data_IF_030608456340
#
_entry.id   IF_030608456340
#
_cell.length_a   1.000
_cell.length_b   1.000
_cell.length_c   1.000
_cell.angle_alpha   90.00
_cell.angle_beta   90.00
_cell.angle_gamma   90.00
#
_symmetry.space_group_name_H-M   'P 1'
#
loop_
_entity.id
_entity.type
_entity.pdbx_description
1 polymer ?
#
# COMPACT_ATOMS: atom_id res chain seq x y z
N UNK A 1 17.41 26.99 5.33
CA UNK A 1 17.18 27.11 3.95
C UNK A 1 15.86 26.76 4.09
N UNK A 2 15.88 27.50 2.68
CA UNK A 2 14.24 27.05 2.25
C UNK A 2 13.55 25.62 2.20
N UNK A 3 14.19 24.95 2.05
CA UNK A 3 14.20 23.48 1.69
C UNK A 3 13.85 22.83 3.13
N UNK A 4 14.20 23.42 4.16
CA UNK A 4 14.16 22.91 5.76
C UNK A 4 12.56 23.83 6.18
N UNK A 5 12.46 24.97 5.99
CA UNK A 5 11.25 25.10 6.66
C UNK A 5 9.77 24.77 5.61
N UNK A 6 10.13 24.29 4.34
CA UNK A 6 8.74 23.96 3.45
C UNK A 6 8.96 22.16 4.47
N UNK A 7 9.77 21.77 4.70
CA UNK A 7 9.53 20.68 5.35
C UNK A 7 9.20 20.17 6.75
N UNK A 8 9.57 21.71 7.18
CA UNK A 8 9.08 21.88 8.88
C UNK A 8 7.61 22.02 8.47
N UNK A 9 7.29 23.05 7.85
CA UNK A 9 6.18 23.18 7.79
C UNK A 9 5.27 21.82 7.13
N UNK A 10 5.34 21.02 6.33
CA UNK A 10 4.77 19.95 6.28
C UNK A 10 4.82 19.11 7.20
N UNK A 11 5.98 18.57 8.14
CA UNK A 11 5.45 18.10 9.32
C UNK A 11 4.62 18.88 10.41
N UNK A 12 4.54 20.41 10.41
CA UNK A 12 3.95 21.03 11.20
C UNK A 12 2.26 20.49 10.95
N UNK A 13 1.69 20.45 9.22
CA UNK A 13 0.96 20.31 9.33
C UNK A 13 0.57 18.87 9.06
N UNK A 14 1.79 17.54 9.66
CA UNK A 14 1.10 16.55 9.81
C UNK A 14 0.85 16.22 11.35
N UNK A 15 1.16 17.21 11.98
CA UNK A 15 0.99 17.15 13.51
C UNK A 15 -1.02 17.26 13.62
N UNK A 16 -1.43 17.87 12.74
CA UNK A 16 -3.13 18.00 13.00
C UNK A 16 -4.02 17.26 12.92
N UNK A 17 -3.58 15.39 13.18
CA UNK A 17 -4.48 14.78 12.80
C UNK A 17 -4.32 13.43 13.58
N UNK A 18 -4.07 13.51 14.91
CA UNK A 18 -3.38 12.35 15.02
C UNK A 18 -4.42 11.00 15.70
N UNK A 19 -4.60 9.91 15.12
CA UNK A 19 -5.41 9.17 15.51
C UNK A 19 -5.00 7.98 16.78
N UNK A 20 -6.36 7.55 17.16
CA UNK A 20 -6.63 6.51 17.99
C UNK A 20 -6.41 5.42 17.54
N UNK A 21 -5.42 4.13 17.64
CA UNK A 21 -5.32 3.09 16.82
C UNK A 21 -5.22 2.11 17.97
N UNK A 22 -5.95 0.85 18.18
CA UNK A 22 -6.11 -0.21 18.67
C UNK A 22 -5.35 -1.81 17.82
N UNK A 23 -4.36 -1.92 18.17
CA UNK A 23 -3.64 -3.12 17.42
C UNK A 23 -3.90 -4.55 17.91
N UNK A 24 -4.22 -5.32 17.57
CA UNK A 24 -4.43 -6.95 17.94
C UNK A 24 -2.99 -7.38 17.32
N UNK A 25 -2.32 -8.36 18.00
CA UNK A 25 -1.26 -8.82 17.07
C UNK A 25 -0.15 -8.51 16.92
N UNK A 26 1.44 -8.39 18.04
CA UNK A 26 2.72 -8.01 18.31
C UNK A 26 3.79 -8.65 17.36
N UNK A 27 2.73 -9.62 15.92
CA UNK A 27 4.06 -10.07 15.39
C UNK A 27 4.75 -9.07 14.49
N UNK A 28 5.25 -9.94 13.77
CA UNK A 28 6.10 -9.12 12.65
C UNK A 28 5.00 -8.52 11.85
N UNK A 29 4.28 -8.55 11.45
CA UNK A 29 3.53 -7.23 10.86
C UNK A 29 2.64 -6.26 11.47
N UNK A 30 2.45 -6.95 12.63
CA UNK A 30 2.04 -5.74 13.91
C UNK A 30 3.14 -4.65 14.65
N UNK A 31 4.42 -5.27 15.02
CA UNK A 31 5.48 -4.65 14.82
C UNK A 31 6.01 -3.49 14.00
N UNK A 32 5.90 -4.23 12.67
CA UNK A 32 6.22 -2.91 11.78
C UNK A 32 4.87 -1.67 11.40
N UNK A 33 3.66 -2.66 11.49
CA UNK A 33 2.42 -0.97 11.91
C UNK A 33 2.76 -0.73 12.97
N UNK A 34 2.97 -1.10 14.70
CA UNK A 34 3.37 -0.24 15.45
C UNK A 34 4.38 0.52 15.61
N UNK A 35 5.55 0.57 14.85
CA UNK A 35 6.29 1.43 14.72
C UNK A 35 6.16 2.29 13.50
N UNK A 36 5.24 2.43 12.34
CA UNK A 36 5.35 3.22 11.20
C UNK A 36 4.09 4.15 11.97
N UNK A 37 3.19 3.46 12.21
CA UNK A 37 2.05 4.46 12.87
C UNK A 37 2.60 5.30 14.17
N UNK A 38 3.19 4.95 14.86
CA UNK A 38 4.08 5.87 16.03
C UNK A 38 5.04 6.79 15.57
N UNK A 39 5.66 6.68 14.44
CA UNK A 39 6.53 7.25 13.76
C UNK A 39 5.57 8.44 12.98
N UNK A 40 4.65 8.00 12.48
CA UNK A 40 3.12 8.96 12.17
C UNK A 40 2.76 10.07 12.50
N UNK A 41 3.07 9.79 14.20
CA UNK A 41 2.67 10.40 15.52
C UNK A 41 1.12 9.91 16.06
N UNK A 42 0.63 9.54 15.76
CA UNK A 42 -0.41 8.48 15.91
C UNK A 42 -0.21 7.90 17.18
N UNK A 43 -1.50 7.97 18.39
CA UNK A 43 -1.81 7.00 19.42
C UNK A 43 -1.59 5.74 19.28
N UNK A 44 -0.74 4.68 19.75
CA UNK A 44 -1.31 3.48 19.03
C UNK A 44 -1.09 2.30 20.55
N UNK A 45 -2.18 1.47 20.60
CA UNK A 45 -2.28 0.73 21.57
C UNK A 45 -2.04 -0.81 21.04
N UNK A 46 -1.28 -1.47 21.32
CA UNK A 46 -1.09 -2.62 21.13
C UNK A 46 -1.20 -3.86 21.87
N UNK A 47 -1.89 -5.08 21.28
CA UNK A 47 -2.38 -6.10 22.24
C UNK A 47 -1.82 -7.24 21.77
N UNK A 48 -1.38 -8.19 22.42
CA UNK A 48 -0.79 -9.45 22.57
C UNK A 48 -0.56 -10.35 23.26
N UNK A 49 -0.91 -11.68 23.34
CA UNK A 49 -0.84 -12.73 24.83
C UNK A 49 0.59 -12.94 25.00
N UNK A 50 1.88 -12.75 24.10
CA UNK A 50 3.28 -13.26 24.45
C UNK A 50 3.71 -12.02 24.98
N UNK A 51 4.00 -12.22 26.71
CA UNK A 51 4.34 -11.00 27.03
C UNK A 51 6.05 -10.56 26.60
N UNK A 52 6.79 -11.25 26.20
CA UNK A 52 7.92 -10.56 25.31
C UNK A 52 8.15 -9.36 24.30
N UNK A 53 6.88 -10.44 23.50
CA UNK A 53 6.52 -8.94 22.33
C UNK A 53 6.25 -7.88 22.44
N UNK A 54 5.01 -7.93 23.56
CA UNK A 54 4.19 -6.59 24.94
C UNK A 54 5.43 -6.07 25.14
N UNK A 55 6.42 -6.56 25.95
CA UNK A 55 7.73 -5.61 26.49
C UNK A 55 8.73 -4.99 25.26
N UNK A 56 9.05 -5.92 24.65
CA UNK A 56 9.54 -5.78 23.51
C UNK A 56 9.24 -4.05 22.37
N UNK A 57 8.12 -4.18 22.28
CA UNK A 57 7.27 -3.53 21.56
C UNK A 57 7.35 -2.51 22.60
N UNK A 58 6.69 -2.36 23.74
CA UNK A 58 6.69 -0.65 24.86
C UNK A 58 8.13 -0.40 24.67
N UNK A 59 9.16 -1.09 24.78
CA UNK A 59 10.61 -0.12 25.16
C UNK A 59 11.38 -0.13 23.98
N UNK A 60 10.21 -0.30 22.92
CA UNK A 60 11.23 -0.14 21.64
C UNK A 60 10.56 1.17 20.86
N UNK A 61 9.45 1.15 21.32
CA UNK A 61 8.38 2.51 20.46
C UNK A 61 7.40 2.96 21.31
N UNK A 62 6.84 4.63 20.68
CA UNK A 62 6.17 5.15 21.49
C UNK A 62 4.70 5.02 21.50
N UNK A 63 4.26 3.51 22.31
CA UNK A 63 3.10 3.23 21.90
C UNK A 63 2.78 2.61 23.02
N UNK A 64 1.60 2.23 23.38
CA UNK A 64 1.05 1.33 24.82
C UNK A 64 0.74 0.36 24.77
N UNK A 65 1.08 -0.60 25.38
CA UNK A 65 1.43 -2.18 25.11
C UNK A 65 0.62 -2.88 26.55
N UNK A 66 -0.47 -4.17 25.75
CA UNK A 66 -1.56 -4.40 26.90
C UNK A 66 -1.20 -5.98 26.41
N UNK A 67 -1.09 -6.74 28.02
CA UNK A 67 -0.63 -8.21 27.65
C UNK A 67 -1.89 -8.97 27.87
N UNK A 68 -2.36 -9.26 26.73
CA UNK A 68 -3.83 -9.69 26.84
C UNK A 68 -4.31 -10.64 25.98
N UNK A 69 -5.66 -11.14 25.83
CA UNK A 69 -6.93 -11.47 24.38
C UNK A 69 -7.10 -10.49 23.64
N UNK A 70 -7.02 -10.37 22.33
CA UNK A 70 -7.82 -9.06 21.77
C UNK A 70 -9.26 -10.04 22.01
N UNK A 71 -9.47 -11.09 21.83
CA UNK A 71 -10.81 -11.44 21.71
C UNK A 71 -11.90 -11.17 23.11
N UNK A 72 -11.02 -10.54 24.06
CA UNK A 72 -12.12 -9.84 25.20
C UNK A 72 -11.94 -8.69 25.22
N UNK A 73 -13.24 -8.60 26.06
CA UNK A 73 -14.07 -7.15 25.77
C UNK A 73 -13.58 -6.72 26.92
N UNK A 74 -13.09 -7.25 27.78
CA UNK A 74 -12.46 -6.06 29.20
C UNK A 74 -11.02 -5.90 28.26
N UNK A 75 -10.21 -6.19 27.97
CA UNK A 75 -8.81 -6.22 27.21
C UNK A 75 -8.98 -5.23 25.84
N UNK A 76 -10.05 -5.23 25.42
CA UNK A 76 -10.32 -4.50 24.69
C UNK A 76 -10.93 -2.71 25.07
N UNK A 77 -11.51 -2.84 26.04
CA UNK A 77 -12.06 -1.62 26.86
C UNK A 77 -10.68 -1.05 27.51
N UNK A 78 -9.81 -2.15 28.07
CA UNK A 78 -8.67 -1.48 28.68
C UNK A 78 -7.51 -0.24 27.53
N UNK A 79 -8.03 -0.90 26.28
CA UNK A 79 -6.87 -0.83 25.04
C UNK A 79 -8.03 0.41 24.33
N UNK A 80 -9.11 1.05 25.24
CA UNK A 80 -9.35 2.29 24.57
C UNK A 80 -10.14 1.94 23.06
N UNK A 81 -10.85 1.13 23.00
CA UNK A 81 -11.81 0.39 21.60
C UNK A 81 -12.76 1.18 21.52
N UNK A 82 -13.29 1.33 22.67
CA UNK A 82 -14.61 2.58 22.56
C UNK A 82 -14.36 3.95 21.89
N UNK A 83 -13.30 4.60 22.32
CA UNK A 83 -12.86 5.96 21.49
C UNK A 83 -11.65 5.35 20.43
N UNK A 84 -11.51 4.44 19.66
CA UNK A 84 -10.27 4.30 18.87
C UNK A 84 -10.99 4.86 17.27
N UNK A 85 -10.79 5.19 16.43
CA UNK A 85 -10.90 5.92 15.18
C UNK A 85 -10.46 4.81 14.41
N UNK A 86 -9.29 3.79 14.83
CA UNK A 86 -9.48 2.60 14.12
C UNK A 86 -8.77 1.58 15.13
N UNK A 87 -9.18 -0.08 14.67
CA UNK A 87 -8.83 -1.02 15.06
C UNK A 87 -8.31 -2.39 13.68
N UNK A 88 -6.87 -2.65 14.35
CA UNK A 88 -6.61 -3.51 13.32
C UNK A 88 -6.39 -4.74 14.30
N UNK A 89 -6.60 -5.97 13.47
CA UNK A 89 -6.34 -7.37 13.96
C UNK A 89 -5.61 -8.41 12.65
N UNK A 90 -4.44 -8.57 13.36
CA UNK A 90 -3.20 -9.21 13.07
C UNK A 90 -2.76 -10.19 12.95
N UNK A 91 -3.29 -11.29 13.85
CA UNK A 91 -2.70 -12.10 14.76
C UNK A 91 -2.66 -13.29 13.70
N UNK A 92 -2.47 -14.70 14.17
CA UNK A 92 -1.55 -15.65 13.57
C UNK A 92 -2.99 -16.46 12.85
N UNK A 93 -4.09 -16.42 13.37
CA UNK A 93 -5.46 -16.79 13.04
C UNK A 93 -6.45 -16.12 12.76
N UNK A 94 -6.78 -16.04 11.46
CA UNK A 94 -7.88 -15.81 10.61
C UNK A 94 -9.25 -15.27 11.26
N UNK A 95 -9.50 -16.12 12.32
CA UNK A 95 -11.00 -16.34 12.73
C UNK A 95 -10.54 -15.39 13.61
N UNK A 96 -9.77 -15.76 14.77
CA UNK A 96 -9.52 -14.37 15.83
C UNK A 96 -9.21 -13.14 14.99
N UNK A 97 -8.84 -12.86 14.05
CA UNK A 97 -9.19 -11.63 13.34
C UNK A 97 -10.18 -10.75 13.12
N UNK A 98 -11.11 -12.16 12.67
CA UNK A 98 -12.61 -11.22 12.39
C UNK A 98 -13.21 -11.15 13.68
N UNK A 99 -13.08 -12.08 14.65
CA UNK A 99 -13.75 -11.89 16.09
C UNK A 99 -13.52 -10.80 16.80
N UNK A 100 -12.16 -10.52 16.85
CA UNK A 100 -11.63 -9.26 17.21
C UNK A 100 -12.61 -7.97 16.59
N UNK A 101 -12.65 -8.22 15.29
CA UNK A 101 -12.94 -7.02 14.48
C UNK A 101 -13.97 -6.62 15.37
N UNK A 102 -15.09 -7.98 15.06
CA UNK A 102 -16.54 -8.53 15.64
C UNK A 102 -16.67 -7.48 17.20
N UNK A 103 -16.07 -8.04 17.48
CA UNK A 103 -15.79 -7.08 19.25
C UNK A 103 -15.79 -5.55 19.36
N UNK A 104 -14.57 -5.29 18.40
CA UNK A 104 -14.55 -3.93 18.46
C UNK A 104 -15.59 -2.80 17.51
N UNK A 105 -16.48 -3.54 16.76
CA UNK A 105 -17.52 -3.17 16.07
C UNK A 105 -18.52 -2.54 16.82
N UNK A 106 -19.05 -4.01 17.77
CA UNK A 106 -19.77 -3.85 18.65
C UNK A 106 -19.34 -2.84 19.60
N UNK A 107 -18.18 -2.54 19.98
CA UNK A 107 -18.12 -1.69 21.59
C UNK A 107 -17.88 -0.50 21.26
N UNK A 108 -17.53 0.06 20.17
CA UNK A 108 -16.99 1.06 19.36
C UNK A 108 -17.61 1.67 17.99
N UNK A 109 -17.24 3.08 17.15
CA UNK A 109 -17.77 3.30 16.53
C UNK A 109 -16.29 3.17 14.64
N UNK A 110 -14.66 2.54 15.63
CA UNK A 110 -13.88 2.45 14.88
C UNK A 110 -14.03 1.96 13.06
N UNK A 111 -12.78 2.64 12.36
CA UNK A 111 -12.49 1.18 11.41
C UNK A 111 -12.19 0.04 11.26
N UNK A 112 -12.66 -0.79 11.66
CA UNK A 112 -12.10 -2.08 11.89
C UNK A 112 -11.21 -2.31 10.64
N UNK A 113 -9.81 -3.26 10.58
CA UNK A 113 -9.46 -4.07 9.58
C UNK A 113 -8.54 -5.62 10.04
N UNK A 114 -9.32 -6.50 9.32
CA UNK A 114 -8.55 -7.68 9.55
C UNK A 114 -7.77 -8.30 8.73
N UNK A 115 -6.96 -9.21 9.28
CA UNK A 115 -6.15 -9.98 8.11
C UNK A 115 -6.82 -11.24 7.84
N UNK A 116 -6.80 -11.36 6.80
CA UNK A 116 -7.62 -12.86 6.45
C UNK A 116 -6.65 -13.51 5.53
N UNK A 117 -5.82 -15.00 5.51
CA UNK A 117 -4.89 -14.89 4.53
C UNK A 117 -5.34 -16.06 3.94
N UNK A 118 -6.34 -16.96 4.18
CA UNK A 118 -6.75 -18.67 4.15
C UNK A 118 -7.89 -18.05 2.63
N UNK A 119 -7.19 -18.71 1.77
CA UNK A 119 -8.23 -18.21 0.15
C UNK A 119 -9.83 -19.18 0.50
N UNK A 120 -9.76 -19.82 0.92
CA UNK A 120 -10.91 -20.35 1.47
C UNK A 120 -11.91 -19.68 1.65
N UNK A 121 -11.54 -18.40 2.10
CA UNK A 121 -12.86 -17.06 2.74
C UNK A 121 -13.02 -16.37 1.18
N UNK A 122 -12.08 -16.50 0.28
CA UNK A 122 -12.00 -15.38 -0.64
C UNK A 122 -13.53 -15.22 -1.28
N UNK A 123 -14.39 -16.23 -1.35
CA UNK A 123 -15.82 -15.91 -1.95
C UNK A 123 -16.82 -15.67 -1.24
N UNK A 124 -16.17 -15.47 0.26
CA UNK A 124 -17.04 -15.23 1.59
C UNK A 124 -16.94 -13.91 1.98
N UNK A 125 -15.76 -13.23 1.50
CA UNK A 125 -15.07 -11.84 2.08
C UNK A 125 -16.06 -10.99 2.30
N UNK A 126 -16.49 -10.66 0.76
CA UNK A 126 -17.48 -9.65 0.53
C UNK A 126 -18.64 -9.83 1.61
N UNK A 127 -19.23 -11.05 2.03
CA UNK A 127 -20.37 -11.16 2.98
C UNK A 127 -19.97 -11.02 4.26
N UNK A 128 -19.00 -11.58 4.75
CA UNK A 128 -18.68 -11.43 5.75
C UNK A 128 -18.16 -9.95 6.82
N UNK A 129 -17.24 -8.89 5.63
CA UNK A 129 -17.31 -7.70 5.46
C UNK A 129 -18.88 -6.82 5.76
N UNK A 130 -19.83 -7.21 4.82
CA UNK A 130 -20.94 -6.64 5.35
C UNK A 130 -21.38 -6.48 6.51
N UNK A 131 -21.65 -7.89 6.99
CA UNK A 131 -22.49 -8.45 7.86
C UNK A 131 -21.86 -8.10 9.44
N UNK A 132 -20.55 -8.06 9.42
CA UNK A 132 -19.62 -7.84 10.74
C UNK A 132 -19.20 -6.29 10.51
N UNK A 133 -19.46 -5.60 9.47
CA UNK A 133 -19.15 -3.90 9.37
C UNK A 133 -17.71 -3.72 9.25
N UNK A 134 -17.04 -4.88 9.14
CA UNK A 134 -15.61 -4.71 8.67
C UNK A 134 -14.85 -3.18 7.38
N UNK A 135 -14.52 -2.68 7.82
CA UNK A 135 -14.37 -1.68 6.73
C UNK A 135 -13.10 -2.35 5.22
N UNK A 136 -12.07 -2.86 5.90
CA UNK A 136 -11.04 -3.31 5.22
C UNK A 136 -10.76 -4.76 5.70
N UNK A 137 -10.47 -5.46 4.80
CA UNK A 137 -9.69 -6.98 4.75
C UNK A 137 -8.25 -7.13 4.04
N UNK A 138 -7.52 -7.25 4.63
CA UNK A 138 -5.83 -7.68 4.06
C UNK A 138 -5.62 -9.04 3.90
N UNK A 139 -4.60 -9.34 2.95
CA UNK A 139 -3.66 -10.41 2.85
C UNK A 139 -2.45 -10.05 2.40
N UNK A 140 -1.19 -9.66 3.25
CA UNK A 140 0.06 -9.05 2.76
C UNK A 140 0.48 -10.04 2.19
N UNK A 141 0.61 -11.16 2.40
CA UNK A 141 1.11 -12.48 1.81
C UNK A 141 1.02 -12.22 0.15
N UNK A 142 -0.97 -11.67 0.10
CA UNK A 142 -1.54 -12.07 -1.56
C UNK A 142 -0.43 -10.66 -2.12
N UNK A 143 -0.57 -9.58 -1.05
CA UNK A 143 -0.14 -8.23 -1.67
C UNK A 143 0.98 -8.42 -2.54
N UNK A 144 2.12 -8.99 -1.64
CA UNK A 144 3.39 -9.19 -1.97
C UNK A 144 3.68 -10.16 -3.32
N UNK A 145 2.45 -11.16 -3.48
CA UNK A 145 2.73 -12.55 -4.39
C UNK A 145 2.34 -12.03 -5.75
N UNK A 146 1.12 -10.64 -5.76
CA UNK A 146 0.69 -10.15 -6.93
C UNK A 146 2.11 -9.29 -7.23
N UNK A 147 2.58 -8.15 -6.43
CA UNK A 147 3.90 -7.53 -6.64
C UNK A 147 5.02 -8.31 -7.57
N UNK A 148 5.32 -9.31 -6.93
CA UNK A 148 6.42 -10.21 -7.36
C UNK A 148 5.78 -10.57 -8.67
N UNK A 149 4.59 -10.76 -8.89
CA UNK A 149 4.14 -11.04 -10.22
C UNK A 149 4.12 -10.37 -11.16
N UNK A 150 3.41 -9.09 -11.01
CA UNK A 150 3.85 -8.03 -11.58
C UNK A 150 5.31 -7.43 -12.26
N UNK A 151 6.06 -7.49 -11.41
CA UNK A 151 7.16 -7.21 -11.60
C UNK A 151 8.19 -8.51 -12.34
N UNK A 152 7.82 -9.60 -12.36
CA UNK A 152 8.39 -10.78 -13.31
C UNK A 152 7.94 -10.48 -14.28
N UNK A 153 6.53 -10.30 -14.50
CA UNK A 153 6.25 -10.04 -16.19
C UNK A 153 6.34 -8.99 -16.99
N UNK A 154 6.72 -7.68 -15.97
CA UNK A 154 7.08 -6.51 -16.88
C UNK A 154 8.36 -6.55 -16.31
N UNK A 155 9.61 -7.18 -16.77
CA UNK A 155 11.49 -6.97 -16.09
C UNK A 155 11.94 -5.82 -16.14
N UNK A 156 11.05 -4.89 -17.57
CA UNK A 156 11.88 -3.73 -17.71
C UNK A 156 11.38 -2.54 -16.81
N UNK A 157 10.52 -2.94 -16.09
CA UNK A 157 9.73 -1.89 -15.38
C UNK A 157 10.16 -1.86 -14.19
N UNK A 158 10.61 -0.37 -13.51
CA UNK A 158 10.49 0.02 -12.38
C UNK A 158 9.91 0.06 -11.28
N UNK A 159 8.45 0.01 -11.92
CA UNK A 159 7.53 0.22 -11.27
C UNK A 159 6.13 -0.04 -11.53
N UNK A 160 4.71 -0.54 -11.10
CA UNK A 160 3.98 -1.03 -11.47
C UNK A 160 2.33 -0.92 -10.40
N UNK A 161 1.53 0.24 -11.11
CA UNK A 161 0.21 0.31 -9.99
C UNK A 161 -0.71 -0.05 -10.78
N UNK A 162 -1.60 -0.83 -10.20
CA UNK A 162 -3.25 -1.03 -10.90
C UNK A 162 -4.51 -0.06 -10.18
N UNK A 163 -4.84 0.16 -11.41
CA UNK A 163 -6.38 0.71 -11.28
C UNK A 163 -7.27 0.17 -11.78
N UNK A 164 -9.04 0.55 -11.60
CA UNK A 164 -9.82 -0.03 -11.93
C UNK A 164 -9.87 -1.22 -11.53
N UNK A 165 -10.11 -1.86 -10.32
CA UNK A 165 -9.78 -3.30 -10.68
C UNK A 165 -8.83 -4.25 -11.46
N UNK A 166 -7.73 -3.42 -11.73
CA UNK A 166 -6.77 -4.45 -12.34
C UNK A 166 -6.75 -4.03 -13.92
N UNK A 167 -7.53 -3.37 -14.25
CA UNK A 167 -8.02 -3.18 -15.71
C UNK A 167 -7.23 -2.37 -16.35
N UNK A 168 -6.53 -1.52 -15.68
CA UNK A 168 -5.79 -0.29 -15.67
C UNK A 168 -4.07 -0.22 -15.37
N UNK A 169 -3.40 -0.25 -15.75
CA UNK A 169 -2.06 -0.31 -15.10
C UNK A 169 -1.05 0.79 -15.23
N UNK A 170 -0.48 1.71 -14.68
CA UNK A 170 0.43 2.91 -14.41
C UNK A 170 1.96 1.87 -14.64
N UNK A 171 2.90 2.76 -15.47
CA UNK A 171 3.92 1.63 -15.63
C UNK A 171 4.90 2.52 -15.49
N UNK A 172 6.14 2.67 -14.99
CA UNK A 172 7.36 3.28 -14.62
C UNK A 172 8.53 2.60 -15.25
N UNK A 173 9.31 2.80 -16.48
CA UNK A 173 10.35 2.59 -16.75
C UNK A 173 11.44 3.74 -17.14
N UNK A 174 12.76 2.87 -17.22
CA UNK A 174 14.07 3.69 -17.34
C UNK A 174 13.88 3.97 -19.04
N UNK A 175 14.15 4.59 -20.11
CA UNK A 175 14.41 4.79 -21.00
C UNK A 175 16.14 4.80 -21.46
N UNK A 176 16.86 3.85 -22.39
CA UNK A 176 17.92 4.15 -22.77
C UNK A 176 17.81 3.58 -24.16
N UNK A 177 19.21 3.49 -24.76
CA UNK A 177 19.13 3.45 -25.97
C UNK A 177 18.48 2.23 -27.07
N UNK A 178 18.34 0.73 -26.50
CA UNK A 178 17.97 -0.18 -26.32
C UNK A 178 16.58 0.03 -27.35
N UNK A 179 15.37 0.87 -26.34
CA UNK A 179 13.91 1.40 -26.80
C UNK A 179 14.02 2.23 -28.20
N UNK A 180 14.63 2.81 -28.41
CA UNK A 180 14.93 3.86 -29.88
C UNK A 180 13.99 4.66 -29.92
N UNK A 181 13.61 5.43 -28.54
CA UNK A 181 12.58 6.42 -28.67
C UNK A 181 13.44 7.53 -27.97
N UNK A 182 14.70 7.19 -27.88
CA UNK A 182 15.55 8.68 -27.99
C UNK A 182 15.17 10.21 -29.07
N UNK A 183 14.70 11.04 -28.81
CA UNK A 183 14.56 12.19 -29.24
C UNK A 183 13.55 12.48 -30.04
N UNK A 184 12.30 10.98 -29.69
CA UNK A 184 11.06 10.85 -30.08
C UNK A 184 10.26 11.85 -29.35
N UNK A 185 9.00 12.74 -30.17
CA UNK A 185 8.07 12.94 -29.59
C UNK A 185 6.75 12.50 -29.03
N UNK A 186 6.30 12.80 -27.61
CA UNK A 186 5.28 11.44 -27.28
C UNK A 186 4.05 11.48 -28.50
N UNK A 187 3.72 12.61 -29.02
CA UNK A 187 2.33 12.47 -30.07
C UNK A 187 2.60 11.60 -31.51
N UNK A 188 4.07 11.39 -31.34
CA UNK A 188 4.78 10.32 -32.47
C UNK A 188 4.68 8.60 -32.44
N UNK A 189 4.41 8.54 -30.97
CA UNK A 189 4.47 7.37 -30.19
C UNK A 189 3.06 6.49 -30.92
N UNK A 190 1.94 6.96 -30.67
CA UNK A 190 0.72 5.95 -31.30
C UNK A 190 1.03 5.69 -32.81
N UNK A 191 1.60 6.45 -33.69
CA UNK A 191 1.84 6.25 -35.23
C UNK A 191 3.12 5.74 -35.91
N UNK A 192 4.20 5.81 -34.98
CA UNK A 192 5.64 5.15 -34.74
C UNK A 192 5.60 3.55 -33.98
N UNK A 193 4.66 3.42 -33.11
CA UNK A 193 4.81 2.37 -32.25
C UNK A 193 3.62 1.07 -32.40
N UNK A 194 2.45 2.13 -33.51
CA UNK A 194 1.10 1.61 -33.53
C UNK A 194 0.60 1.29 -31.96
N UNK A 195 0.61 2.09 -30.78
CA UNK A 195 0.34 1.94 -29.21
C UNK A 195 0.13 2.56 -28.97
N UNK A 196 -0.98 2.26 -28.18
CA UNK A 196 -2.58 3.22 -27.84
C UNK A 196 -1.87 3.21 -26.03
N UNK A 197 -1.17 4.33 -25.81
CA UNK A 197 -0.60 4.36 -24.58
C UNK A 197 -0.74 5.82 -24.19
N UNK A 198 -0.88 6.34 -22.70
CA UNK A 198 -0.99 7.47 -22.36
C UNK A 198 0.71 7.83 -21.76
N UNK A 199 1.08 8.94 -21.91
CA UNK A 199 2.40 9.10 -21.10
C UNK A 199 2.30 9.67 -19.85
N UNK A 200 1.79 10.16 -18.93
CA UNK A 200 1.34 10.81 -17.77
C UNK A 200 2.51 11.50 -17.08
N UNK A 201 3.61 10.84 -16.68
CA UNK A 201 5.02 11.75 -16.25
C UNK A 201 5.91 11.08 -16.70
N UNK A 202 7.41 12.26 -16.88
CA UNK A 202 8.25 12.19 -17.23
C UNK A 202 9.20 12.19 -15.85
N UNK A 203 10.30 11.63 -15.68
CA UNK A 203 11.01 12.33 -14.61
C UNK A 203 12.46 12.31 -14.94
N UNK A 204 13.19 13.70 -15.68
CA UNK A 204 14.77 13.77 -15.68
C UNK A 204 15.12 14.84 -14.95
N UNK A 205 16.35 14.43 -14.67
CA UNK A 205 17.31 15.11 -13.66
C UNK A 205 16.89 15.39 -12.19
N UNK A 206 16.08 14.71 -11.42
CA UNK A 206 15.68 14.97 -10.56
C UNK A 206 14.36 15.69 -10.17
N UNK A 207 13.69 16.13 -12.02
CA UNK A 207 12.35 16.96 -11.63
C UNK A 207 11.34 16.15 -12.46
N UNK A 208 10.11 16.02 -12.03
CA UNK A 208 8.95 15.83 -12.53
C UNK A 208 8.42 16.43 -13.28
N UNK A 209 8.17 16.03 -14.74
CA UNK A 209 7.32 16.59 -15.67
C UNK A 209 6.31 16.22 -16.27
N UNK A 210 5.11 16.80 -16.64
CA UNK A 210 3.94 16.26 -17.20
C UNK A 210 3.78 16.63 -17.88
N UNK A 211 4.31 15.77 -19.50
CA UNK A 211 4.21 15.87 -20.57
C UNK A 211 3.04 16.53 -21.65
N UNK A 212 3.38 17.13 -22.66
CA UNK A 212 2.51 17.31 -23.20
C UNK A 212 2.55 16.64 -25.03
N UNK A 213 1.82 16.38 -25.92
CA UNK A 213 2.86 15.56 -27.34
C UNK A 213 4.21 16.41 -27.90
N UNK A 214 3.99 17.11 -27.71
CA UNK A 214 5.10 17.86 -28.26
C UNK A 214 6.41 17.60 -27.27
N UNK A 215 6.47 17.39 -26.33
CA UNK A 215 7.69 16.68 -25.07
C UNK A 215 8.41 15.77 -25.90
N UNK A 216 9.82 16.03 -26.01
CA UNK A 216 10.46 14.95 -26.75
C UNK A 216 11.50 14.03 -25.67
N UNK A 217 10.87 12.73 -25.93
CA UNK A 217 12.38 11.61 -24.61
C UNK A 217 13.43 11.58 -25.15
N UNK A 218 14.21 11.56 -23.92
CA UNK A 218 15.98 11.58 -24.00
C UNK A 218 16.05 10.30 -23.02
N UNK A 219 17.30 9.48 -23.61
CA UNK A 219 18.05 9.00 -22.78
C UNK A 219 17.91 9.17 -21.36
N UNK A 220 17.58 8.08 -20.35
CA UNK A 220 17.78 8.30 -19.30
C UNK A 220 16.58 8.87 -18.58
N UNK A 221 15.60 9.13 -18.88
CA UNK A 221 14.19 9.27 -18.56
C UNK A 221 13.46 8.42 -18.33
N UNK A 222 13.12 8.62 -17.06
CA UNK A 222 12.42 7.69 -15.77
C UNK A 222 10.74 8.12 -16.52
N UNK A 223 10.11 7.26 -17.46
CA UNK A 223 8.87 7.24 -18.08
C UNK A 223 7.56 6.76 -17.55
N UNK A 224 6.73 7.28 -17.07
CA UNK A 224 5.33 7.01 -16.46
C UNK A 224 4.22 6.83 -17.72
N UNK A 225 3.64 5.38 -17.99
CA UNK A 225 2.92 5.61 -19.10
C UNK A 225 1.65 4.93 -18.72
N UNK A 226 0.00 5.05 -18.62
CA UNK A 226 -1.00 4.33 -18.45
C UNK A 226 -1.38 3.59 -19.78
N UNK A 227 -2.15 2.08 -19.20
CA UNK A 227 -2.37 1.38 -20.56
C UNK A 227 -2.88 0.26 -19.74
N UNK A 228 -3.97 -0.54 -20.65
CA UNK A 228 -4.64 -1.83 -20.29
C UNK A 228 -3.23 -2.83 -20.32
N UNK A 229 -3.57 -3.94 -19.41
CA UNK A 229 -2.39 -4.99 -19.93
C UNK A 229 -1.69 -5.34 -20.92
N UNK A 230 -2.79 -5.90 -21.95
CA UNK A 230 -2.45 -5.97 -23.26
C UNK A 230 -1.53 -4.67 -24.04
N UNK A 231 -2.40 -3.49 -23.81
CA UNK A 231 -1.73 -2.71 -24.51
C UNK A 231 0.07 -2.26 -23.96
N UNK A 232 0.45 -2.56 -22.85
CA UNK A 232 1.44 -2.34 -22.02
C UNK A 232 2.28 -3.66 -22.49
N UNK A 233 2.08 -4.79 -22.64
CA UNK A 233 2.74 -5.78 -23.33
C UNK A 233 2.89 -5.34 -24.41
N UNK A 234 2.40 -5.11 -25.79
CA UNK A 234 2.28 -4.96 -26.91
C UNK A 234 3.45 -3.58 -26.83
N UNK A 235 3.18 -2.61 -26.28
CA UNK A 235 4.24 -1.68 -26.40
C UNK A 235 5.86 -1.86 -26.01
N UNK A 236 5.79 -2.52 -24.64
CA UNK A 236 7.01 -3.12 -24.26
C UNK A 236 7.68 -4.32 -25.31
N UNK A 237 7.05 -4.89 -26.40
CA UNK A 237 7.33 -5.74 -27.22
C UNK A 237 8.05 -4.69 -28.35
N UNK A 238 7.33 -3.73 -28.90
CA UNK A 238 7.61 -2.76 -29.65
C UNK A 238 8.84 -1.96 -29.32
N UNK A 239 9.43 -1.96 -28.17
CA UNK A 239 10.56 -1.37 -27.54
C UNK A 239 11.45 -2.08 -26.82
N UNK A 240 11.72 -3.00 -28.08
CA UNK A 240 12.78 -4.90 -27.70
C UNK A 240 12.86 -4.68 -25.67
N UNK A 241 12.12 -4.12 -25.04
CA UNK A 241 11.90 -4.23 -23.91
C UNK A 241 11.26 -5.87 -23.32
N UNK A 242 12.03 -6.85 -22.37
CA UNK A 242 11.46 -8.35 -22.09
C UNK A 242 9.87 -8.26 -21.81
N UNK A 243 9.14 -9.31 -21.51
CA UNK A 243 8.03 -9.40 -21.55
C UNK A 243 7.69 -10.87 -21.30
N UNK A 244 7.22 -11.20 -20.00
CA UNK A 244 6.79 -12.90 -19.76
C UNK A 244 5.35 -12.62 -20.02
N UNK A 245 4.81 -13.89 -20.58
CA UNK A 245 3.66 -14.14 -21.03
C UNK A 245 3.19 -14.87 -19.78
#
# INVERSE_FOLDING_TARGET
>A
SAASDVYKRQQEKRKGYSMKIVLVGGGKVGTALARQLSEEGHNVTVIDTNKARVEHIGESYDVMSILGNGSSITTLSEAGVEEADVFIAVTGSDELNLLCCMFAKKAGHCHAIARVRNPSYSHELDFIKKQIGISAIINPEMAAAKEISHLLRFPGASKIDTFAGGRVRLIKFALTEQQGLDGVAIHEIPTRLKSDILVCAVERDGGVIIPNGNFVLQNGDQVTFLATQEKAHEFFQRINMPVLS
#
